data_IF_371886181684
#
_entry.id   IF_371886181684
#
_cell.length_a   1.000
_cell.length_b   1.000
_cell.length_c   1.000
_cell.angle_alpha   90.00
_cell.angle_beta   90.00
_cell.angle_gamma   90.00
#
_symmetry.space_group_name_H-M   'P 1'
#
loop_
_entity.id
_entity.type
_entity.pdbx_description
1 polymer ?
#
# COMPACT_ATOMS: atom_id res chain seq x y z
N UNK A 1 -33.06 1.69 -1.84
CA UNK A 1 -31.81 2.10 -1.00
C UNK A 1 -31.53 0.64 -0.61
N UNK A 2 -29.85 0.33 -1.13
CA UNK A 2 -29.30 -0.69 -1.15
C UNK A 2 -29.03 -0.98 0.64
N UNK A 3 -29.38 -2.25 1.27
CA UNK A 3 -30.07 -2.83 2.79
C UNK A 3 -28.10 -3.07 3.30
N UNK A 4 -27.45 -2.93 2.51
CA UNK A 4 -25.78 -3.29 2.67
C UNK A 4 -24.88 -2.31 1.92
N UNK A 5 -24.05 -2.03 3.39
CA UNK A 5 -23.02 -1.85 2.22
C UNK A 5 -21.82 -2.52 2.08
N UNK A 6 -21.74 -2.73 0.85
CA UNK A 6 -20.63 -3.58 -0.15
C UNK A 6 -19.47 -2.98 -1.17
N UNK A 7 -18.18 -3.57 -1.11
CA UNK A 7 -17.25 -3.24 -1.57
C UNK A 7 -17.50 -3.20 -3.32
N UNK A 8 -17.32 -2.26 -4.16
CA UNK A 8 -17.31 -2.84 -5.39
C UNK A 8 -15.92 -2.80 -5.62
N UNK A 9 -15.70 -3.82 -7.12
CA UNK A 9 -13.75 -4.57 -7.36
C UNK A 9 -13.38 -3.27 -7.57
N UNK A 10 -14.07 -1.96 -8.24
CA UNK A 10 -12.79 -1.01 -8.55
C UNK A 10 -12.88 -0.23 -7.22
N UNK A 11 -13.29 -0.56 -5.71
CA UNK A 11 -13.13 0.20 -4.89
C UNK A 11 -11.54 -0.39 -3.89
N UNK A 12 -10.97 -1.59 -4.71
CA UNK A 12 -9.93 -2.59 -4.20
C UNK A 12 -9.01 -1.44 -4.83
N UNK A 13 -7.83 -1.15 -3.93
CA UNK A 13 -6.60 -0.38 -4.08
C UNK A 13 -5.75 -1.20 -4.26
N UNK A 14 -5.14 -1.91 -5.45
CA UNK A 14 -4.10 -2.56 -5.91
C UNK A 14 -2.92 -1.79 -5.60
N UNK A 15 -3.25 -0.41 -6.47
CA UNK A 15 -1.87 0.41 -7.19
C UNK A 15 -0.78 0.42 -5.93
N UNK A 16 -1.21 0.42 -4.17
CA UNK A 16 -0.13 0.73 -3.24
C UNK A 16 0.31 -0.61 -2.69
N UNK A 17 -0.32 -1.99 -3.47
CA UNK A 17 -0.29 -3.14 -2.50
C UNK A 17 0.15 -4.18 -3.97
N UNK A 18 1.09 -3.62 -4.90
CA UNK A 18 1.10 -4.73 -5.72
C UNK A 18 1.92 -3.75 -6.88
N UNK A 19 3.05 -5.24 -7.46
CA UNK A 19 4.23 -4.70 -8.74
C UNK A 19 3.30 -4.74 -9.77
N UNK A 20 3.24 -3.73 -10.69
CA UNK A 20 2.90 -5.02 -11.74
C UNK A 20 3.73 -4.41 -13.16
N UNK A 21 3.82 -4.88 -14.36
CA UNK A 21 4.77 -4.41 -15.58
C UNK A 21 3.69 -4.71 -16.69
N UNK A 22 4.14 -3.44 -17.66
CA UNK A 22 3.46 -3.92 -18.86
C UNK A 22 1.74 -3.51 -18.90
N UNK A 23 1.63 -2.00 -17.53
CA UNK A 23 0.25 -2.16 -17.18
C UNK A 23 -0.24 -1.41 -18.54
N UNK A 24 -1.70 -1.48 -18.97
CA UNK A 24 -2.65 -0.73 -19.77
C UNK A 24 -2.46 0.97 -19.58
N UNK A 25 -3.10 1.78 -20.26
CA UNK A 25 -2.54 2.95 -20.50
C UNK A 25 -4.40 3.63 -19.35
N UNK A 26 -4.85 2.72 -19.17
CA UNK A 26 -6.37 2.84 -18.47
C UNK A 26 -5.52 2.74 -16.82
N UNK A 27 -4.52 1.80 -16.66
CA UNK A 27 -4.09 1.43 -15.43
C UNK A 27 -2.86 2.13 -14.92
N UNK A 28 -2.30 3.02 -15.76
CA UNK A 28 -1.09 4.21 -15.37
C UNK A 28 -2.21 5.60 -14.84
N UNK A 29 -3.14 5.22 -15.35
CA UNK A 29 -4.34 6.76 -14.76
C UNK A 29 -4.22 6.85 -13.31
N UNK A 30 -4.34 7.87 -12.55
CA UNK A 30 -4.42 8.30 -11.18
C UNK A 30 -5.72 7.91 -11.12
N UNK A 31 -5.73 6.54 -9.71
CA UNK A 31 -7.26 6.23 -9.08
C UNK A 31 -7.53 7.77 -8.39
N UNK A 32 -8.92 7.42 -8.01
CA UNK A 32 -9.53 8.10 -6.96
C UNK A 32 -8.67 8.04 -5.68
N UNK A 33 -8.87 9.37 -4.97
CA UNK A 33 -8.00 9.70 -4.12
C UNK A 33 -6.27 9.08 -4.23
N UNK A 34 -5.65 9.19 -5.26
CA UNK A 34 -4.21 9.30 -5.92
C UNK A 34 -4.00 10.72 -6.70
N UNK A 35 -3.15 10.86 -6.14
CA UNK A 35 -2.05 12.45 -6.09
C UNK A 35 -0.78 12.04 -7.08
N UNK A 36 -0.71 13.33 -7.78
CA UNK A 36 0.71 13.13 -8.69
C UNK A 36 1.85 14.17 -7.73
N UNK A 37 3.00 13.60 -6.89
CA UNK A 37 3.82 14.36 -6.23
C UNK A 37 4.63 15.28 -7.23
N UNK A 38 5.10 14.60 -7.84
CA UNK A 38 6.40 14.92 -8.31
C UNK A 38 6.62 13.77 -9.70
N UNK A 39 7.36 14.06 -10.74
CA UNK A 39 7.23 13.64 -12.66
C UNK A 39 8.81 14.11 -12.83
N UNK A 40 9.54 13.56 -13.15
CA UNK A 40 10.89 13.63 -14.26
C UNK A 40 10.72 13.01 -15.58
N UNK A 41 11.43 13.51 -16.69
CA UNK A 41 11.70 13.07 -17.57
C UNK A 41 13.09 12.40 -17.50
N UNK A 42 13.65 11.63 -18.41
CA UNK A 42 15.31 10.98 -18.38
C UNK A 42 15.75 10.39 -17.14
N UNK A 43 14.68 9.44 -16.99
CA UNK A 43 14.95 8.26 -16.11
C UNK A 43 15.24 6.99 -16.21
N UNK A 44 16.51 6.68 -16.43
CA UNK A 44 16.74 4.75 -16.77
C UNK A 44 16.55 4.02 -15.85
N UNK A 45 15.11 3.30 -16.44
CA UNK A 45 15.73 1.96 -15.86
C UNK A 45 16.84 0.67 -16.12
N UNK A 46 17.83 1.14 -14.95
CA UNK A 46 19.25 0.18 -15.27
C UNK A 46 18.70 -1.32 -15.05
N UNK A 47 18.21 -1.67 -14.91
CA UNK A 47 18.06 -3.52 -14.19
C UNK A 47 17.58 -4.10 -15.48
N UNK A 48 16.00 -3.61 -15.75
CA UNK A 48 15.37 -4.45 -16.68
C UNK A 48 15.65 -3.76 -17.68
N UNK A 49 15.95 -2.55 -18.20
CA UNK A 49 15.61 -1.70 -19.21
C UNK A 49 16.72 -1.18 -19.52
N UNK A 50 18.00 -1.63 -19.49
CA UNK A 50 19.20 -0.98 -19.36
C UNK A 50 19.31 -0.14 -20.89
N UNK A 51 19.93 1.30 -21.02
CA UNK A 51 19.85 2.05 -22.41
C UNK A 51 18.22 2.73 -22.41
N UNK A 52 17.59 2.62 -22.10
CA UNK A 52 16.11 3.22 -22.31
C UNK A 52 15.63 3.89 -21.36
N UNK A 53 15.51 4.89 -21.86
CA UNK A 53 15.49 6.64 -21.49
C UNK A 53 14.11 6.49 -21.21
N UNK A 54 13.07 7.03 -19.49
CA UNK A 54 12.15 6.87 -18.98
C UNK A 54 11.79 8.31 -18.74
N UNK A 55 10.00 8.22 -18.50
CA UNK A 55 9.82 9.00 -17.25
C UNK A 55 9.72 8.35 -16.29
N UNK A 56 9.70 8.73 -14.78
CA UNK A 56 9.68 8.07 -13.45
C UNK A 56 8.82 9.64 -12.79
N UNK A 57 7.75 8.62 -11.98
CA UNK A 57 6.21 9.69 -11.70
C UNK A 57 6.29 8.93 -10.55
N UNK A 58 6.04 10.08 -9.35
CA UNK A 58 5.80 9.71 -8.01
C UNK A 58 4.50 10.14 -7.43
N UNK A 59 3.75 9.26 -7.35
CA UNK A 59 2.25 9.48 -6.45
C UNK A 59 2.30 9.31 -5.31
N UNK A 60 0.88 9.37 -4.67
CA UNK A 60 1.45 9.38 -3.05
C UNK A 60 0.78 8.03 -2.75
N UNK A 61 0.87 6.89 -3.78
CA UNK A 61 0.41 5.22 -3.24
C UNK A 61 1.61 4.21 -4.24
N UNK A 62 2.44 5.10 -5.09
CA UNK A 62 3.21 4.56 -6.04
C UNK A 62 4.16 5.07 -6.78
N UNK A 63 5.18 4.46 -7.33
CA UNK A 63 5.94 4.47 -8.10
C UNK A 63 5.42 4.11 -9.48
N UNK A 64 5.75 5.19 -11.15
CA UNK A 64 5.44 4.46 -12.04
C UNK A 64 6.98 5.11 -12.86
N UNK A 65 6.88 4.28 -13.69
CA UNK A 65 8.20 4.30 -15.06
C UNK A 65 7.50 4.01 -15.92
N UNK A 66 7.79 4.71 -17.02
CA UNK A 66 7.48 4.47 -18.50
C UNK A 66 8.72 4.79 -19.70
N UNK A 67 8.82 3.80 -20.45
CA UNK A 67 9.89 4.20 -21.47
C UNK A 67 9.06 5.39 -22.53
N UNK A 68 10.16 6.05 -22.79
CA UNK A 68 9.99 7.46 -23.58
C UNK A 68 9.53 6.37 -25.29
N UNK A 69 10.50 5.45 -25.59
CA UNK A 69 10.49 4.87 -26.55
C UNK A 69 9.41 3.94 -27.29
N UNK A 70 8.56 3.22 -25.44
CA UNK A 70 7.32 2.35 -26.07
C UNK A 70 6.47 2.81 -24.67
N UNK A 71 5.29 2.82 -25.15
CA UNK A 71 4.31 3.07 -24.12
C UNK A 71 3.77 1.95 -23.26
N UNK A 72 4.29 0.72 -24.42
CA UNK A 72 3.83 -0.53 -23.22
C UNK A 72 4.86 -1.09 -22.48
N UNK A 73 6.16 -0.85 -22.83
CA UNK A 73 7.20 -0.79 -21.45
C UNK A 73 7.10 -0.09 -20.55
N UNK A 74 6.50 -0.22 -19.11
CA UNK A 74 6.29 0.33 -18.39
C UNK A 74 5.91 -0.27 -16.73
N UNK A 75 6.12 0.05 -15.60
CA UNK A 75 6.20 -0.38 -13.96
C UNK A 75 5.02 0.14 -13.12
N UNK A 76 4.95 -0.18 -12.26
CA UNK A 76 4.14 0.40 -11.63
C UNK A 76 4.46 -0.44 -9.78
N UNK A 77 5.38 0.23 -8.80
CA UNK A 77 5.27 -0.16 -8.10
C UNK A 77 4.58 0.32 -6.25
N UNK A 78 4.25 -0.28 -5.73
CA UNK A 78 2.83 0.37 -5.22
C UNK A 78 4.16 0.05 -3.62
N UNK A 79 3.66 1.00 -2.86
CA UNK A 79 4.54 1.82 -1.83
C UNK A 79 4.76 0.92 -0.41
N UNK A 80 3.68 -0.11 -0.31
CA UNK A 80 3.32 -1.15 0.25
C UNK A 80 4.38 -2.20 0.14
N UNK A 81 4.68 -2.52 -1.29
CA UNK A 81 5.94 -3.42 -1.05
C UNK A 81 7.22 -3.18 -1.71
N UNK A 82 7.22 -2.07 -1.22
CA UNK A 82 8.91 -1.72 -0.69
C UNK A 82 9.45 -1.64 0.51
N UNK A 83 10.59 -2.68 0.68
CA UNK A 83 11.56 -2.62 1.73
C UNK A 83 12.52 -1.65 1.97
N UNK A 84 13.57 -1.02 1.26
CA UNK A 84 14.05 -0.03 1.53
C UNK A 84 14.22 0.26 0.24
N UNK A 85 14.47 1.98 0.34
CA UNK A 85 14.88 2.84 -0.89
C UNK A 85 16.04 3.61 -0.37
N UNK A 86 17.06 3.41 -1.14
CA UNK A 86 18.75 3.54 -1.01
C UNK A 86 18.86 4.64 -2.00
N UNK A 87 19.71 5.69 -2.26
CA UNK A 87 20.52 6.43 -2.83
C UNK A 87 22.04 5.72 -3.04
N UNK A 88 22.41 5.53 -4.13
CA UNK A 88 23.88 5.13 -4.52
C UNK A 88 24.73 5.63 -5.77
N UNK A 89 25.80 5.58 -6.09
CA UNK A 89 26.23 5.86 -7.47
C UNK A 89 25.93 4.57 -8.28
N UNK A 90 25.40 4.17 -9.26
CA UNK A 90 25.28 3.36 -10.28
C UNK A 90 26.08 3.54 -11.75
N UNK A 91 26.36 2.70 -12.66
CA UNK A 91 27.53 2.92 -13.95
C UNK A 91 25.56 2.68 -14.82
N UNK A 92 25.19 4.30 -15.15
CA UNK A 92 24.69 3.78 -16.60
C UNK A 92 25.28 3.87 -17.92
N UNK A 93 24.77 3.06 -18.86
CA UNK A 93 25.11 2.69 -19.93
C UNK A 93 25.26 4.33 -20.75
N UNK A 94 23.98 5.28 -20.53
CA UNK A 94 24.06 6.48 -21.34
C UNK A 94 24.89 7.22 -21.19
N UNK A 95 25.66 7.47 -19.55
CA UNK A 95 26.12 8.22 -18.97
C UNK A 95 27.11 8.01 -17.43
N UNK A 96 27.56 6.40 -17.60
CA UNK A 96 28.32 6.32 -16.79
C UNK A 96 28.35 6.20 -15.09
N UNK A 97 29.04 6.67 -14.74
CA UNK A 97 28.82 6.77 -12.95
C UNK A 97 27.65 8.25 -13.24
N UNK A 98 26.85 7.43 -12.28
CA UNK A 98 25.47 8.64 -11.59
C UNK A 98 24.62 8.75 -10.32
N UNK A 99 24.03 9.10 -9.91
CA UNK A 99 23.56 8.24 -9.25
C UNK A 99 21.92 7.92 -9.70
N UNK A 100 22.23 7.09 -8.76
CA UNK A 100 20.38 6.14 -8.90
C UNK A 100 19.80 5.83 -7.76
N UNK A 101 18.48 5.48 -7.96
CA UNK A 101 17.34 4.88 -6.59
C UNK A 101 17.65 3.88 -6.73
N UNK A 102 18.01 2.82 -5.80
CA UNK A 102 17.83 1.64 -5.58
C UNK A 102 16.45 0.99 -4.80
N UNK A 103 15.14 0.18 -5.00
CA UNK A 103 14.21 0.25 -4.79
C UNK A 103 13.99 -1.45 -4.27
N UNK A 104 14.26 -1.93 -3.51
CA UNK A 104 14.47 -3.30 -2.93
C UNK A 104 12.74 -3.72 -2.66
N UNK A 105 12.41 -3.99 -2.93
CA UNK A 105 10.57 -4.75 -2.73
C UNK A 105 10.46 -6.08 -2.48
N UNK A 106 9.14 -6.39 -2.18
CA UNK A 106 8.96 -7.81 -1.48
C UNK A 106 7.22 -7.84 -1.98
N UNK A 107 7.18 -8.75 -3.02
CA UNK A 107 5.46 -9.03 -3.57
C UNK A 107 5.68 -10.46 -3.91
N UNK A 108 4.14 -11.29 -3.20
CA UNK A 108 4.34 -12.62 -3.79
C UNK A 108 5.14 -13.47 -3.48
N UNK A 109 5.59 -13.48 -2.22
CA UNK A 109 6.95 -14.16 -1.67
C UNK A 109 8.20 -14.04 -2.63
N UNK A 110 8.35 -13.19 -3.70
CA UNK A 110 9.53 -13.00 -4.42
C UNK A 110 10.06 -10.87 -3.90
N UNK A 111 11.46 -11.44 -3.70
CA UNK A 111 12.59 -10.17 -3.91
C UNK A 111 12.17 -9.70 -5.16
N UNK A 112 11.79 -8.21 -5.42
CA UNK A 112 12.60 -7.85 -6.77
C UNK A 112 13.51 -6.42 -6.52
N UNK A 113 14.46 -5.82 -6.92
CA UNK A 113 15.25 -4.91 -7.35
C UNK A 113 14.90 -3.76 -8.61
N UNK A 114 14.66 -2.65 -8.30
CA UNK A 114 14.74 -1.82 -9.67
C UNK A 114 15.83 -0.66 -8.97
N UNK A 115 16.41 -0.56 -10.08
CA UNK A 115 17.53 0.36 -10.06
C UNK A 115 17.14 1.51 -10.93
N UNK A 116 16.70 2.81 -10.82
CA UNK A 116 16.41 4.03 -11.41
C UNK A 116 17.31 5.04 -11.74
N UNK A 117 18.38 5.35 -12.51
CA UNK A 117 19.09 6.22 -12.47
C UNK A 117 18.90 7.68 -13.48
N UNK A 118 18.96 8.63 -13.04
CA UNK A 118 18.96 9.71 -13.28
C UNK A 118 20.09 10.68 -14.37
N UNK A 119 19.33 10.91 -15.98
CA UNK A 119 20.14 11.33 -16.90
C UNK A 119 20.81 12.64 -16.45
N UNK A 120 19.74 13.32 -16.12
CA UNK A 120 20.18 14.60 -15.56
C UNK A 120 21.07 15.36 -14.69
N UNK A 121 22.06 15.73 -15.19
CA UNK A 121 23.44 16.45 -14.34
C UNK A 121 22.56 16.84 -12.76
N UNK A 122 22.96 17.02 -11.61
CA UNK A 122 22.30 17.99 -10.88
C UNK A 122 20.56 18.10 -10.17
N UNK A 123 20.29 16.79 -10.48
CA UNK A 123 18.84 16.20 -10.36
C UNK A 123 18.48 15.28 -9.02
N UNK A 124 18.92 15.74 -7.96
CA UNK A 124 18.73 14.92 -6.50
C UNK A 124 17.49 14.96 -5.85
N UNK A 125 17.01 15.56 -6.07
CA UNK A 125 15.74 16.29 -5.22
C UNK A 125 14.75 15.21 -5.68
N UNK A 126 14.63 14.62 -6.33
CA UNK A 126 13.63 13.90 -7.06
C UNK A 126 13.48 12.79 -5.84
N UNK A 127 14.98 11.65 -5.69
CA UNK A 127 15.16 10.71 -5.04
C UNK A 127 14.71 11.21 -3.33
N UNK A 128 15.10 12.26 -2.91
CA UNK A 128 14.50 12.72 -1.84
C UNK A 128 13.09 12.85 -1.44
N UNK A 129 12.39 13.39 -2.40
CA UNK A 129 10.98 13.72 -2.40
C UNK A 129 10.58 12.40 -2.61
N UNK A 130 10.93 10.97 -3.22
CA UNK A 130 10.43 9.77 -2.98
C UNK A 130 10.80 8.94 -1.59
N UNK A 131 11.38 9.16 -0.90
CA UNK A 131 12.02 9.19 0.47
C UNK A 131 10.61 9.56 1.20
N UNK A 132 10.69 10.82 1.33
CA UNK A 132 9.69 11.75 2.04
C UNK A 132 8.40 11.43 1.81
N UNK A 133 7.84 10.93 0.24
CA UNK A 133 6.62 10.22 0.41
C UNK A 133 6.33 9.00 0.68
N UNK A 134 7.47 8.40 0.63
CA UNK A 134 7.08 6.69 1.10
C UNK A 134 7.44 6.67 2.52
N UNK A 135 7.88 7.68 3.37
CA UNK A 135 8.00 7.69 4.86
C UNK A 135 6.43 8.39 5.65
N UNK A 136 5.90 9.14 4.05
CA UNK A 136 4.29 9.56 5.10
C UNK A 136 3.52 8.80 4.83
N UNK A 137 3.87 7.76 4.16
CA UNK A 137 3.35 6.49 3.51
C UNK A 137 3.18 5.88 4.80
N UNK A 138 4.23 5.24 4.80
CA UNK A 138 4.60 4.22 6.12
C UNK A 138 4.00 4.73 7.67
N UNK A 139 3.86 6.35 8.06
CA UNK A 139 3.43 6.43 8.80
C UNK A 139 2.28 6.29 9.49
N UNK A 140 1.43 6.14 7.88
CA UNK A 140 -0.30 6.94 8.00
C UNK A 140 -1.13 6.13 7.80
N UNK A 141 -0.55 4.53 8.62
CA UNK A 141 -0.93 2.86 7.70
C UNK A 141 -2.42 2.90 8.10
N UNK A 142 -2.64 4.09 9.55
CA UNK A 142 -4.09 3.70 10.06
C UNK A 142 -5.31 4.37 9.40
N UNK A 143 -5.12 4.73 8.38
CA UNK A 143 -5.99 5.44 7.19
C UNK A 143 -6.50 4.12 6.35
N UNK A 144 -5.63 3.44 6.05
CA UNK A 144 -5.89 1.99 5.11
C UNK A 144 -5.63 0.92 5.89
N UNK A 145 -4.70 0.93 6.86
CA UNK A 145 -4.75 -1.23 7.35
C UNK A 145 -6.07 -1.37 8.77
N UNK A 146 -6.50 -2.35 8.69
CA UNK A 146 -7.61 -2.29 9.76
C UNK A 146 -6.37 -2.90 10.88
N UNK A 147 -6.80 -2.10 12.29
CA UNK A 147 -5.83 -2.61 13.28
C UNK A 147 -6.84 -3.14 14.68
N UNK A 148 -6.49 -3.99 15.05
CA UNK A 148 -6.60 -4.75 16.02
C UNK A 148 -5.62 -4.27 17.29
N UNK A 149 -6.31 -4.11 18.72
CA UNK A 149 -5.49 -3.72 19.88
C UNK A 149 -4.21 -2.28 20.07
N UNK A 150 -4.82 -1.70 19.45
CA UNK A 150 -3.83 -0.72 18.49
C UNK A 150 -3.81 0.54 20.22
N UNK A 151 -2.85 1.35 19.45
CA UNK A 151 -2.89 2.81 21.11
C UNK A 151 -3.08 3.77 20.45
N UNK A 152 -5.02 3.94 20.10
CA UNK A 152 -5.70 4.66 19.51
C UNK A 152 -6.57 5.31 20.52
N UNK A 153 -6.75 4.80 21.62
CA UNK A 153 -7.46 5.57 23.20
C UNK A 153 -6.48 6.50 23.53
N UNK A 154 -6.92 7.61 24.44
CA UNK A 154 -6.17 8.37 25.05
C UNK A 154 -6.79 8.77 25.44
N UNK A 155 -6.93 8.63 27.44
CA UNK A 155 -8.05 9.77 28.39
C UNK A 155 -9.64 8.96 28.14
N UNK A 156 -9.71 7.48 27.52
CA UNK A 156 -11.31 7.45 27.14
C UNK A 156 -11.99 8.23 25.77
N UNK A 157 -10.79 8.94 24.82
CA UNK A 157 -11.09 9.56 23.60
C UNK A 157 -10.59 9.17 22.74
N UNK A 158 -10.73 9.42 21.38
CA UNK A 158 -10.79 8.54 20.19
C UNK A 158 -9.16 9.94 19.68
N UNK A 159 -7.96 9.16 19.55
CA UNK A 159 -6.31 9.72 19.21
C UNK A 159 -6.97 10.01 18.00
N UNK A 160 -7.35 10.69 17.46
CA UNK A 160 -7.60 11.59 15.75
C UNK A 160 -6.34 11.38 14.70
N UNK A 161 -6.59 10.92 13.86
CA UNK A 161 -5.69 11.25 12.73
C UNK A 161 -5.66 12.61 12.04
N UNK A 162 -4.41 13.64 11.49
CA UNK A 162 -4.79 14.04 10.69
C UNK A 162 -6.18 14.43 9.71
N UNK A 163 -6.78 15.46 9.62
CA UNK A 163 -7.95 15.45 8.94
C UNK A 163 -9.42 14.83 8.94
N UNK A 164 -9.23 13.43 10.53
CA UNK A 164 -9.63 13.02 10.64
C UNK A 164 -11.05 13.90 11.53
N UNK A 165 -12.27 13.58 11.64
CA UNK A 165 -13.29 14.34 12.31
C UNK A 165 -14.27 13.31 12.37
N UNK A 166 -15.01 13.06 14.10
CA UNK A 166 -15.64 12.42 14.77
C UNK A 166 -16.83 12.71 13.93
N UNK A 167 -18.01 11.78 13.62
CA UNK A 167 -19.34 12.01 13.47
C UNK A 167 -20.23 11.82 14.23
N UNK A 168 -20.04 10.46 14.68
CA UNK A 168 -20.82 9.90 15.65
C UNK A 168 -19.95 9.36 17.03
N UNK A 169 -20.49 9.69 18.31
CA UNK A 169 -19.71 8.94 19.18
C UNK A 169 -21.28 7.78 19.69
N UNK A 170 -20.91 6.60 19.87
CA UNK A 170 -22.07 5.74 20.68
C UNK A 170 -21.80 4.60 21.90
N UNK A 171 -22.11 5.72 22.79
CA UNK A 171 -21.52 5.06 24.03
C UNK A 171 -22.19 3.58 24.24
N UNK A 172 -22.06 2.28 24.76
CA UNK A 172 -23.13 0.97 25.17
C UNK A 172 -23.07 0.18 23.98
N UNK A 173 -22.09 0.35 22.73
CA UNK A 173 -22.22 -1.05 21.99
C UNK A 173 -21.35 -1.88 22.17
N UNK A 174 -21.59 -3.05 22.23
CA UNK A 174 -21.63 -4.16 22.71
C UNK A 174 -20.77 -5.02 21.54
N UNK A 175 -19.78 -5.52 22.22
CA UNK A 175 -18.90 -6.30 20.72
C UNK A 175 -19.47 -8.26 21.16
N UNK A 176 -19.88 -8.63 20.18
CA UNK A 176 -20.14 -10.08 20.24
C UNK A 176 -19.25 -10.77 19.43
N UNK A 177 -17.85 -10.71 19.39
CA UNK A 177 -16.95 -11.61 19.01
C UNK A 177 -16.53 -12.14 19.86
N UNK A 178 -16.82 -12.26 21.10
CA UNK A 178 -16.44 -13.19 22.77
C UNK A 178 -17.63 -13.67 23.25
N UNK A 179 -17.27 -14.89 23.59
CA UNK A 179 -18.26 -15.37 24.65
C UNK A 179 -19.13 -14.70 25.90
N UNK A 180 -18.31 -13.72 26.15
CA UNK A 180 -18.79 -13.01 27.05
C UNK A 180 -18.50 -11.52 26.42
N UNK A 181 -19.89 -10.84 25.65
CA UNK A 181 -19.90 -9.69 25.26
C UNK A 181 -19.24 -8.38 25.37
N UNK A 182 -18.30 -7.88 25.24
CA UNK A 182 -17.86 -6.35 25.91
C UNK A 182 -18.45 -5.37 25.23
N UNK A 183 -18.56 -4.46 26.43
CA UNK A 183 -19.25 -3.48 26.36
C UNK A 183 -18.11 -2.05 26.04
N UNK A 184 -18.40 -1.32 24.97
CA UNK A 184 -17.96 -0.36 24.49
C UNK A 184 -18.32 0.69 24.30
N UNK A 185 -17.66 1.62 23.63
CA UNK A 185 -18.31 2.85 22.64
C UNK A 185 -17.59 2.63 21.59
N UNK A 186 -18.39 3.04 20.35
CA UNK A 186 -18.07 3.13 18.89
C UNK A 186 -18.29 4.61 18.34
N UNK A 187 -17.34 4.80 17.50
CA UNK A 187 -17.06 6.14 16.72
C UNK A 187 -17.03 5.77 15.28
N UNK A 188 -17.88 6.69 14.84
CA UNK A 188 -17.87 6.89 13.17
C UNK A 188 -17.27 7.89 12.55
N UNK A 189 -15.77 7.60 12.25
CA UNK A 189 -15.14 8.90 11.32
C UNK A 189 -15.76 8.95 9.80
N UNK A 190 -14.97 10.44 9.59
CA UNK A 190 -14.88 10.09 7.45
C UNK A 190 -13.86 9.35 7.32
N UNK A 191 -13.05 8.71 7.80
CA UNK A 191 -11.76 7.71 7.33
C UNK A 191 -12.27 6.51 7.59
N UNK A 192 -12.52 6.19 9.19
CA UNK A 192 -12.54 4.64 9.90
C UNK A 192 -13.68 4.47 10.49
N UNK A 193 -14.03 3.48 11.07
CA UNK A 193 -14.81 2.69 12.29
C UNK A 193 -14.11 2.34 13.22
N UNK A 194 -13.80 3.25 14.30
CA UNK A 194 -13.61 2.60 15.93
C UNK A 194 -14.29 2.13 17.04
N UNK A 195 -14.13 0.87 17.44
CA UNK A 195 -14.54 0.47 18.86
C UNK A 195 -13.59 -0.14 19.59
N UNK A 196 -14.00 0.30 21.34
CA UNK A 196 -13.11 0.30 21.89
C UNK A 196 -13.65 -0.84 23.13
N UNK A 197 -13.23 -1.48 24.08
CA UNK A 197 -13.51 -1.81 25.18
C UNK A 197 -14.14 -0.45 26.48
N UNK A 198 -14.88 -0.67 27.33
CA UNK A 198 -14.63 0.19 28.03
C UNK A 198 -14.05 0.05 29.08
N UNK A 199 -14.29 -1.39 29.68
CA UNK A 199 -13.10 -1.99 30.88
C UNK A 199 -11.66 -1.91 30.40
N UNK A 200 -11.20 -1.81 29.12
CA UNK A 200 -9.85 -2.86 28.39
C UNK A 200 -9.68 -1.94 27.33
N UNK A 201 -9.16 -0.61 27.75
CA UNK A 201 -8.85 0.20 26.16
C UNK A 201 -8.27 -0.47 25.02
N UNK A 202 -7.69 -1.75 25.51
CA UNK A 202 -6.38 -2.03 24.60
C UNK A 202 -7.22 -2.75 23.54
N UNK A 203 -8.11 -3.48 24.22
CA UNK A 203 -8.75 -4.48 23.24
C UNK A 203 -10.47 -3.49 23.03
N UNK A 204 -9.42 -2.90 21.24
CA UNK A 204 -9.94 -2.20 20.62
C UNK A 204 -9.82 -2.64 18.64
N UNK A 205 -10.85 -2.41 18.17
CA UNK A 205 -10.49 -2.25 16.66
C UNK A 205 -11.02 -1.07 15.93
N UNK A 206 -9.86 -0.57 15.22
CA UNK A 206 -9.83 0.43 13.91
C UNK A 206 -10.00 0.01 12.60
N UNK A 207 -11.13 0.02 11.78
CA UNK A 207 -11.61 -0.56 10.74
C UNK A 207 -11.18 0.64 9.79
N UNK A 208 -10.64 0.90 8.96
CA UNK A 208 -10.81 2.20 7.66
C UNK A 208 -11.53 1.87 6.92
N UNK A 209 -12.26 2.64 5.87
CA UNK A 209 -13.73 2.26 5.10
C UNK A 209 -13.24 1.51 3.79
N UNK A 210 -12.22 1.99 3.48
CA UNK A 210 -11.54 0.83 2.26
C UNK A 210 -11.17 -0.53 3.21
N UNK A 211 -11.15 -1.12 3.80
CA UNK A 211 -11.13 -2.73 4.92
C UNK A 211 -12.00 -3.03 4.43
N UNK A 212 -13.30 -1.88 4.59
CA UNK A 212 -14.81 -2.98 4.79
C UNK A 212 -15.02 -3.81 3.19
N UNK A 213 -15.46 -5.14 3.55
CA UNK A 213 -16.06 -5.43 2.45
C UNK A 213 -17.19 -5.83 1.99
N UNK A 214 -17.64 -5.85 3.45
CA UNK A 214 -19.86 -5.54 3.69
C UNK A 214 -20.17 -5.20 4.71
N UNK A 215 -21.10 -4.68 4.91
CA UNK A 215 -21.31 -4.10 6.30
C UNK A 215 -23.23 -4.10 6.16
N UNK A 216 -23.49 -5.00 7.61
CA UNK A 216 -25.23 -5.09 7.14
C UNK A 216 -25.64 -5.40 8.66
N UNK A 217 -27.05 -5.44 8.83
CA UNK A 217 -27.65 -4.93 9.65
C UNK A 217 -28.28 -7.01 10.01
N UNK A 218 -27.68 -7.50 11.15
CA UNK A 218 -27.98 -9.32 10.62
C UNK A 218 -28.77 -9.67 11.80
N UNK A 219 -30.03 -10.62 12.51
CA UNK A 219 -30.37 -10.97 13.20
C UNK A 219 -28.83 -12.01 13.83
N UNK A 220 -28.63 -12.12 15.61
CA UNK A 220 -27.96 -13.04 16.11
C UNK A 220 -28.64 -13.60 17.40
N UNK A 221 -28.22 -13.98 17.97
CA UNK A 221 -28.89 -15.10 19.22
C UNK A 221 -29.13 -14.01 20.17
N UNK A 222 -28.11 -12.33 20.07
CA UNK A 222 -28.67 -11.36 21.25
C UNK A 222 -29.54 -10.63 20.57
N UNK A 223 -30.26 -10.30 19.60
CA UNK A 223 -30.93 -9.75 19.10
C UNK A 223 -30.56 -9.03 17.31
N UNK A 224 -31.06 -8.04 16.47
CA UNK A 224 -30.34 -7.04 15.43
C UNK A 224 -28.67 -6.91 16.07
N UNK A 225 -28.33 -7.08 15.09
CA UNK A 225 -26.76 -6.53 15.28
C UNK A 225 -26.04 -5.96 13.75
N UNK A 226 -25.24 -4.90 14.14
CA UNK A 226 -24.25 -4.89 12.55
C UNK A 226 -23.39 -5.78 12.37
N UNK A 227 -23.38 -6.06 11.66
CA UNK A 227 -22.15 -7.17 10.88
C UNK A 227 -21.11 -6.74 9.96
N UNK A 228 -19.72 -6.15 10.79
CA UNK A 228 -19.12 -5.60 9.65
C UNK A 228 -18.06 -6.86 9.33
N UNK A 229 -17.99 -7.15 7.93
CA UNK A 229 -17.15 -7.94 6.99
C UNK A 229 -15.73 -7.32 6.47
N UNK A 230 -14.71 -7.58 6.62
CA UNK A 230 -13.39 -7.03 6.52
C UNK A 230 -12.80 -7.66 4.93
N UNK A 231 -12.10 -7.12 4.11
CA UNK A 231 -11.12 -7.42 2.98
C UNK A 231 -10.41 -8.60 3.30
N UNK A 232 -10.32 -9.85 2.55
CA UNK A 232 -9.70 -10.79 2.64
C UNK A 232 -8.23 -10.60 2.63
N UNK A 233 -7.78 -9.25 2.51
CA UNK A 233 -6.61 -8.77 2.02
C UNK A 233 -5.69 -8.27 3.43
N UNK A 234 -7.44 -8.01 4.42
CA UNK A 234 -7.04 -7.59 5.88
C UNK A 234 -7.48 -8.83 7.02
N UNK A 235 -7.68 -10.27 6.51
CA UNK A 235 -7.69 -11.53 7.11
C UNK A 235 -9.15 -11.44 7.54
N UNK A 236 -10.02 -10.91 6.44
CA UNK A 236 -11.76 -11.80 5.91
C UNK A 236 -12.03 -11.46 7.76
N UNK A 237 -11.85 -10.82 8.63
CA UNK A 237 -12.46 -10.82 9.93
C UNK A 237 -14.00 -10.47 9.75
N UNK A 238 -14.93 -11.04 10.93
CA UNK A 238 -16.45 -10.92 10.93
C UNK A 238 -16.92 -10.24 12.15
N UNK A 239 -17.31 -8.94 12.26
CA UNK A 239 -16.88 -8.53 13.78
C UNK A 239 -18.73 -8.05 13.61
N UNK A 240 -19.05 -8.36 14.90
CA UNK A 240 -20.18 -8.24 15.24
C UNK A 240 -20.53 -7.06 16.49
N UNK A 241 -21.48 -6.23 16.38
CA UNK A 241 -21.74 -4.98 16.93
C UNK A 241 -23.41 -4.96 17.61
N UNK A 242 -23.71 -4.92 18.63
CA UNK A 242 -25.39 -4.84 19.06
C UNK A 242 -25.24 -3.40 19.83
N UNK A 243 -26.02 -2.76 19.14
CA UNK A 243 -26.53 -1.53 19.93
C UNK A 243 -28.43 -1.31 20.17
N UNK A 244 -28.34 -1.14 21.36
CA UNK A 244 -29.74 -0.75 21.59
C UNK A 244 -30.14 0.62 22.39
N UNK A 245 -31.28 0.95 21.96
CA UNK A 245 -32.48 0.54 21.27
C UNK A 245 -32.64 -0.06 19.34
N UNK A 246 -32.95 -0.52 18.99
CA UNK A 246 -33.18 -1.19 17.71
C UNK A 246 -32.72 -0.08 16.79
N UNK A 247 -33.59 1.18 16.89
CA UNK A 247 -33.85 2.47 16.47
C UNK A 247 -32.18 3.02 16.02
N UNK A 248 -31.13 2.94 17.18
CA UNK A 248 -30.48 4.06 17.42
C UNK A 248 -29.22 2.98 16.03
N UNK A 249 -29.44 1.56 16.32
CA UNK A 249 -28.83 0.74 15.44
C UNK A 249 -28.83 1.26 13.58
N UNK A 250 -30.01 1.00 13.65
CA UNK A 250 -30.69 1.91 12.32
C UNK A 250 -29.94 2.85 11.74
N UNK A 251 -29.88 3.79 12.57
CA UNK A 251 -29.53 5.56 12.56
C UNK A 251 -27.91 5.29 12.50
N UNK A 252 -27.21 4.53 13.44
CA UNK A 252 -25.34 4.49 13.09
C UNK A 252 -25.47 3.93 11.63
N UNK A 253 -26.12 2.67 11.20
CA UNK A 253 -25.46 2.07 10.16
C UNK A 253 -26.21 3.15 9.34
N UNK A 254 -27.16 3.72 8.65
CA UNK A 254 -27.44 4.98 7.89
C UNK A 254 -26.56 5.95 7.62
N UNK A 255 -25.51 6.27 8.64
CA UNK A 255 -24.77 7.08 8.79
C UNK A 255 -23.23 6.67 8.20
N UNK A 256 -23.24 5.48 8.66
CA UNK A 256 -22.33 4.68 8.28
C UNK A 256 -21.98 4.48 6.42
N UNK A 257 -23.26 4.04 6.06
CA UNK A 257 -23.35 3.60 4.76
C UNK A 257 -23.36 5.53 3.90
N UNK A 258 -23.76 6.34 4.72
CA UNK A 258 -23.73 7.73 3.92
C UNK A 258 -22.22 8.50 3.91
N UNK A 259 -21.16 7.72 4.95
CA UNK A 259 -20.25 8.31 5.02
C UNK A 259 -18.84 7.26 4.52
N UNK A 260 -19.20 5.85 4.25
CA UNK A 260 -18.52 5.12 3.14
C UNK A 260 -18.47 5.54 1.70
N UNK A 261 -20.21 5.90 1.38
CA UNK A 261 -20.24 5.96 0.12
C UNK A 261 -19.40 7.43 -0.08
N UNK A 262 -19.65 8.64 0.85
CA UNK A 262 -18.55 9.80 0.78
C UNK A 262 -17.41 9.25 0.51
N UNK A 263 -16.92 8.59 1.36
CA UNK A 263 -15.49 8.08 0.98
C UNK A 263 -14.94 7.64 -0.05
N UNK A 264 -15.58 6.68 -0.51
CA UNK A 264 -15.53 6.01 -1.46
C UNK A 264 -15.72 6.61 -3.22
N UNK A 265 -16.29 8.21 -2.66
CA UNK A 265 -15.92 8.88 -4.22
C UNK A 265 -14.23 9.67 -4.08
N UNK A 266 -13.93 9.62 -3.15
CA UNK A 266 -12.70 10.60 -3.16
C UNK A 266 -11.79 10.30 -1.90
N UNK A 267 -11.17 9.31 -2.01
CA UNK A 267 -10.39 8.11 -0.36
C UNK A 267 -9.50 9.07 -0.42
N UNK A 268 -9.89 9.20 1.08
CA UNK A 268 -8.23 9.34 1.69
C UNK A 268 -7.21 8.56 2.39
N UNK A 269 -6.29 8.39 1.88
CA UNK A 269 -5.08 7.56 1.96
C UNK A 269 -4.13 7.94 3.26
N UNK A 270 -4.17 9.45 4.13
CA UNK A 270 -3.63 9.90 4.95
C UNK A 270 -2.13 10.27 4.30
N UNK A 271 -1.60 10.34 3.17
CA UNK A 271 -0.48 10.47 2.90
C UNK A 271 -0.36 11.94 2.02
N UNK A 272 0.43 12.35 2.96
CA UNK A 272 0.60 14.31 3.09
C UNK A 272 1.81 14.37 2.47
N UNK A 273 1.89 15.54 1.81
CA UNK A 273 3.88 15.91 1.39
C UNK A 273 3.31 17.26 0.88
N UNK A 274 3.79 18.34 1.68
CA UNK A 274 3.78 19.47 1.21
C UNK A 274 5.62 19.68 0.87
N UNK A 275 6.23 19.93 -0.32
CA UNK A 275 7.39 20.50 -0.61
C UNK A 275 7.73 21.40 -0.24
N UNK A 276 8.86 21.51 0.86
CA UNK A 276 9.09 22.48 1.59
C UNK A 276 9.59 23.53 0.98
N UNK A 277 9.77 23.43 -0.37
CA UNK A 277 10.68 25.17 -1.20
C UNK A 277 9.60 24.86 -2.78
N UNK A 278 8.97 26.76 -2.28
CA UNK A 278 8.43 26.80 -3.53
C UNK A 278 9.40 27.63 -4.63
N UNK A 279 9.95 27.12 -5.51
CA UNK A 279 11.21 27.66 -6.37
C UNK A 279 9.65 27.18 -7.53
N UNK A 280 9.29 28.25 -8.19
CA UNK A 280 8.34 28.41 -9.39
C UNK A 280 7.45 27.16 -8.99
N UNK A 281 5.96 27.70 -9.19
CA UNK A 281 4.25 27.13 -9.43
C UNK A 281 5.04 25.62 -9.91
N UNK A 282 4.10 24.28 -9.25
CA UNK A 282 4.78 22.85 -9.79
C UNK A 282 4.10 23.04 -11.37
N UNK A 283 2.83 23.61 -11.75
CA UNK A 283 3.00 23.83 -13.33
C UNK A 283 4.13 24.07 -14.15
N UNK A 284 4.97 24.42 -13.29
CA UNK A 284 6.29 24.75 -14.43
C UNK A 284 7.52 23.95 -14.33
N UNK A 285 7.85 22.94 -13.07
CA UNK A 285 8.47 22.55 -13.08
C UNK A 285 7.68 20.34 -13.71
N UNK A 286 6.43 20.49 -13.74
CA UNK A 286 5.96 19.45 -14.27
C UNK A 286 6.35 19.33 -15.58
N UNK A 287 6.98 18.36 -16.06
CA UNK A 287 7.58 17.87 -17.59
C UNK A 287 6.31 16.79 -17.79
N UNK A 288 5.31 17.02 -19.02
CA UNK A 288 4.46 16.15 -19.35
C UNK A 288 5.38 15.29 -19.50
N UNK A 289 5.09 13.60 -19.82
CA UNK A 289 5.42 12.73 -20.09
C UNK A 289 5.82 12.93 -21.92
N UNK A 290 7.09 13.09 -21.87
CA UNK A 290 7.95 12.83 -23.26
C UNK A 290 7.48 11.65 -24.28
N UNK A 291 6.91 11.41 -25.21
CA UNK A 291 7.98 10.46 -26.30
C UNK A 291 8.65 10.40 -26.91
N UNK A 292 9.52 9.87 -27.66
CA UNK A 292 10.11 9.35 -28.69
C UNK A 292 9.43 9.92 -30.12
N UNK A 293 9.63 10.13 -31.10
CA UNK A 293 8.84 10.22 -32.37
C UNK A 293 9.81 9.01 -33.04
N UNK A 294 9.78 7.59 -32.78
CA UNK A 294 10.16 6.63 -32.92
C UNK A 294 9.38 5.49 -33.94
N UNK A 295 9.00 4.86 -34.46
CA UNK A 295 8.40 4.01 -35.42
C UNK A 295 8.34 2.52 -34.45
N UNK A 296 7.32 1.93 -33.59
CA UNK A 296 7.72 1.03 -32.86
C UNK A 296 7.55 -0.22 -33.60
N UNK A 297 8.57 -1.00 -33.83
CA UNK A 297 8.97 -2.37 -34.59
C UNK A 297 8.14 -3.05 -33.21
N UNK A 298 7.25 -4.42 -33.56
CA UNK A 298 6.45 -4.93 -32.69
C UNK A 298 7.31 -6.21 -32.37
N UNK A 299 7.96 -6.17 -30.84
CA UNK A 299 8.47 -7.13 -30.29
C UNK A 299 7.51 -7.64 -29.34
N UNK A 300 7.37 -9.13 -29.16
CA UNK A 300 6.07 -9.37 -28.62
C UNK A 300 6.63 -10.61 -27.49
N UNK A 301 7.68 -9.69 -26.84
CA UNK A 301 8.73 -10.16 -25.64
C UNK A 301 7.51 -10.37 -24.08
N UNK A 302 6.96 -12.00 -24.21
CA UNK A 302 6.24 -12.09 -22.73
C UNK A 302 6.53 -11.48 -21.49
N UNK A 303 5.23 -11.14 -21.10
CA UNK A 303 5.47 -10.16 -19.60
C UNK A 303 5.96 -11.00 -18.73
N UNK A 304 6.04 -12.33 -19.10
CA UNK A 304 6.93 -13.34 -17.72
C UNK A 304 8.47 -13.06 -18.32
N UNK A 305 8.88 -12.70 -19.22
CA UNK A 305 10.90 -12.26 -18.79
C UNK A 305 10.88 -11.31 -18.05
N UNK A 306 9.53 -9.89 -18.57
CA UNK A 306 10.01 -9.06 -17.62
C UNK A 306 10.12 -9.42 -16.51
N UNK A 307 9.95 -9.78 -15.37
CA UNK A 307 9.90 -9.85 -13.95
C UNK A 307 11.03 -11.00 -13.80
N UNK A 308 11.63 -11.35 -14.68
CA UNK A 308 13.09 -12.22 -14.41
C UNK A 308 13.99 -11.20 -14.05
N UNK A 309 14.09 -10.32 -15.40
CA UNK A 309 15.00 -8.93 -15.19
C UNK A 309 15.11 -8.73 -13.85
N UNK A 310 14.83 -8.28 -12.62
CA UNK A 310 14.26 -7.26 -11.58
C UNK A 310 14.38 -8.31 -10.38
N UNK A 311 14.82 -9.60 -10.70
CA UNK A 311 15.22 -10.37 -9.45
C UNK A 311 16.34 -9.86 -8.75
N UNK A 312 15.98 -9.77 -7.15
CA UNK A 312 17.07 -9.27 -6.66
C UNK A 312 18.13 -10.51 -6.21
N UNK A 313 18.17 -11.74 -6.35
CA UNK A 313 19.04 -12.92 -6.38
C UNK A 313 18.58 -13.51 -7.55
N UNK A 314 19.89 -13.39 -8.27
CA UNK A 314 20.01 -14.38 -9.40
C UNK A 314 19.35 -15.87 -9.24
N UNK A 315 18.65 -16.54 -9.84
CA UNK A 315 18.20 -18.23 -10.13
C UNK A 315 17.54 -18.22 -8.39
N UNK A 316 17.08 -17.44 -7.32
CA UNK A 316 16.31 -17.51 -6.01
C UNK A 316 15.13 -16.77 -6.01
N UNK A 317 13.87 -18.09 -6.97
CA UNK A 317 12.66 -17.23 -7.54
C UNK A 317 11.65 -17.44 -5.85
N UNK A 318 12.07 -18.31 -4.72
CA UNK A 318 11.53 -18.37 -3.63
C UNK A 318 11.89 -18.88 -2.55
N UNK A 319 12.00 -18.30 -1.10
CA UNK A 319 12.58 -19.16 0.48
C UNK A 319 12.00 -20.25 -0.28
N UNK A 320 12.98 -21.29 0.40
CA UNK A 320 12.93 -22.38 1.14
C UNK A 320 11.85 -22.50 2.26
N UNK A 321 11.21 -23.85 2.75
CA UNK A 321 10.44 -23.57 3.83
C UNK A 321 11.57 -23.45 4.99
N UNK A 322 11.57 -23.17 6.44
CA UNK A 322 12.48 -22.91 7.39
C UNK A 322 12.66 -23.95 8.25
N UNK A 323 13.49 -24.43 8.65
CA UNK A 323 14.06 -25.82 9.13
C UNK A 323 15.21 -25.23 10.10
N UNK A 324 14.98 -26.03 11.45
CA UNK A 324 16.13 -26.23 12.91
C UNK A 324 16.94 -26.69 12.34
N UNK A 325 18.42 -26.01 12.35
CA UNK A 325 19.54 -26.38 12.37
C UNK A 325 20.34 -26.10 13.77
N UNK A 326 20.22 -27.94 14.04
CA UNK A 326 20.69 -28.14 15.62
C UNK A 326 22.27 -27.86 15.79
N UNK A 327 22.99 -27.96 14.91
CA UNK A 327 24.45 -27.36 14.60
C UNK A 327 24.44 -25.55 14.64
N UNK A 328 23.63 -24.93 14.44
CA UNK A 328 23.72 -23.46 14.85
C UNK A 328 22.67 -22.89 15.72
N UNK A 329 21.60 -24.08 16.56
CA UNK A 329 20.54 -23.62 17.60
C UNK A 329 19.84 -22.51 16.88
N UNK A 330 20.16 -22.60 15.46
CA UNK A 330 18.76 -21.58 14.50
C UNK A 330 17.68 -21.79 13.32
N UNK A 331 16.67 -21.40 13.44
CA UNK A 331 15.94 -21.64 12.10
C UNK A 331 16.63 -21.28 11.15
N UNK A 332 16.95 -22.03 9.99
CA UNK A 332 17.43 -21.74 8.92
C UNK A 332 16.58 -21.62 7.65
N UNK A 333 16.43 -21.62 6.60
CA UNK A 333 16.09 -21.85 5.32
C UNK A 333 16.49 -23.06 4.92
N UNK A 334 16.10 -24.30 4.16
CA UNK A 334 16.32 -25.59 4.32
C UNK A 334 17.51 -25.69 2.70
N UNK A 335 18.43 -26.48 3.57
CA UNK A 335 19.55 -26.76 2.77
C UNK A 335 18.82 -27.13 1.49
N UNK A 336 20.15 -26.54 0.36
CA UNK A 336 19.98 -28.25 -0.72
C UNK A 336 19.86 -29.06 -1.03
N UNK A 337 19.19 -29.81 -1.14
CA UNK A 337 19.49 -31.39 -1.47
C UNK A 337 21.33 -31.43 -1.49
N UNK A 338 21.77 -32.66 -0.93
CA UNK A 338 23.16 -33.25 -0.23
C UNK A 338 24.05 -31.91 0.17
N UNK A 339 23.50 -30.65 0.20
CA UNK A 339 24.90 -30.15 1.09
C UNK A 339 24.54 -29.90 2.68
N UNK A 340 25.47 -29.44 3.36
CA UNK A 340 25.68 -29.61 4.54
C UNK A 340 26.02 -27.86 5.09
N UNK A 341 26.00 -27.18 6.25
CA UNK A 341 26.24 -26.01 6.52
C UNK A 341 27.67 -25.95 6.23
N UNK A 342 28.32 -26.67 6.97
CA UNK A 342 29.68 -26.66 6.70
C UNK A 342 30.21 -26.34 5.00
N UNK A 343 29.61 -27.18 4.53
CA UNK A 343 29.78 -27.25 2.72
C UNK A 343 29.59 -26.19 2.16
N UNK A 344 28.98 -25.02 2.85
CA UNK A 344 28.01 -23.95 2.73
C UNK A 344 29.07 -22.99 3.12
N UNK A 345 29.81 -22.98 4.51
CA UNK A 345 30.36 -22.15 5.16
C UNK A 345 32.01 -21.96 4.97
N UNK A 346 33.12 -23.10 4.40
CA UNK A 346 34.14 -23.34 4.13
C UNK A 346 34.07 -22.82 2.76
N UNK A 347 34.92 -22.04 2.11
CA UNK A 347 35.63 -21.55 0.96
C UNK A 347 36.45 -22.59 0.80
N UNK A 348 36.79 -23.51 -0.63
CA UNK A 348 37.89 -24.00 -0.62
C UNK A 348 38.56 -23.90 -1.83
#
# INVERSE_FOLDING_TARGET
MAAEIRAAPESVTWQDREIRFDISAAAMHLRKGETMVDAINSVEDTKGNNGDRGALEITNLRLLWASHKSVRTNLSIGYSCIQSLKIRTATSKLRGSTQALYVMTKYANSRFEFIFTSLVKASPRLFTTIQAVFRSYETTKLYRELKLRGAIIKEKELTLLPHEQVYTRLNGVWNLSSDQGNLGTFFVTNVRIVWHANLAENFNVSIPYMQINSARIRGSKFGPALVIETSAVSGGYILGFRVDPEDRLHELFKEMQSLHSVFSTNPIYGVEFEVEEKPVPLEQLRQPRKMDDVEIEEDYASSMDAFAAYYAAVNKNQDRPPTFSKELGLAIESLPDGFSVGDLWYVN
#
